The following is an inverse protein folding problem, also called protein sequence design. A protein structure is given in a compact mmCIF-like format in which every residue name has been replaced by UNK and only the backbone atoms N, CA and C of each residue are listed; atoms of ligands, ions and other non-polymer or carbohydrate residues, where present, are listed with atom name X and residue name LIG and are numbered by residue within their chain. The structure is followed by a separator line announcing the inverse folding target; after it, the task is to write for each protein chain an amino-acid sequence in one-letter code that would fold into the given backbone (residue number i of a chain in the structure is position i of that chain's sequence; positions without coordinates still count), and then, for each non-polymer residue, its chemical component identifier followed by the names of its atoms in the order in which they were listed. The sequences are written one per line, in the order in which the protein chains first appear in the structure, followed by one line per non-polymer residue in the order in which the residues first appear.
data_IF_033017918066
#
_entry.id   IF_033017918066
#
_cell.length_a   1.000
_cell.length_b   1.000
_cell.length_c   1.000
_cell.angle_alpha   90.00
_cell.angle_beta   90.00
_cell.angle_gamma   90.00
#
_symmetry.space_group_name_H-M   'P 1'
#
loop_
_entity.id
_entity.type
_entity.pdbx_description
1 polymer ?
#
# COMPACT_ATOMS: atom_id res chain seq x y z
N UNK A 1 21.35 11.52 -2.53
CA UNK A 1 21.61 11.09 -1.44
C UNK A 1 19.82 11.27 -0.91
N UNK A 2 19.80 10.08 -0.72
CA UNK A 2 18.52 9.33 0.49
C UNK A 2 18.25 9.88 1.57
N UNK A 3 17.38 11.00 1.59
CA UNK A 3 17.38 11.21 3.07
C UNK A 3 15.78 10.33 3.46
N UNK A 4 16.06 10.32 4.69
CA UNK A 4 15.40 9.35 5.42
C UNK A 4 15.18 10.14 6.87
N UNK A 5 13.53 10.56 7.07
CA UNK A 5 12.52 11.04 8.26
C UNK A 5 12.68 10.58 8.82
N UNK A 6 12.58 10.71 9.75
CA UNK A 6 12.06 9.43 10.93
C UNK A 6 10.49 10.53 11.48
N UNK A 7 9.24 9.38 11.23
CA UNK A 7 8.17 9.79 11.72
C UNK A 7 6.94 9.23 12.71
N UNK A 8 5.83 9.49 13.21
CA UNK A 8 5.14 8.30 13.99
C UNK A 8 3.87 8.10 13.16
N UNK A 9 3.85 7.22 13.21
CA UNK A 9 2.30 6.57 12.84
C UNK A 9 1.08 6.50 13.89
N UNK A 10 0.58 7.14 13.59
CA UNK A 10 -0.90 7.66 14.31
C UNK A 10 -2.04 6.38 13.95
N UNK A 11 -2.12 5.93 12.65
CA UNK A 11 -3.27 4.92 12.50
C UNK A 11 -1.98 3.99 11.33
N UNK A 12 -2.97 3.02 11.55
CA UNK A 12 -2.05 2.09 10.70
C UNK A 12 -3.23 0.95 9.73
N UNK A 13 -3.52 0.61 8.71
CA UNK A 13 -4.63 0.09 8.39
C UNK A 13 -3.38 -1.04 6.93
N UNK A 14 -4.28 -2.18 6.31
CA UNK A 14 -3.81 -2.80 5.31
C UNK A 14 -3.09 -1.65 4.00
N UNK A 15 -4.01 -0.42 3.93
CA UNK A 15 -4.06 0.18 2.74
C UNK A 15 -3.45 1.15 2.95
N UNK A 16 -3.07 2.05 3.87
CA UNK A 16 -2.80 3.04 4.43
C UNK A 16 -2.29 3.32 5.93
N UNK A 17 -2.04 4.57 5.88
CA UNK A 17 -1.56 5.32 7.45
C UNK A 17 -2.27 6.70 7.19
N UNK A 18 -1.79 6.73 8.49
CA UNK A 18 -1.99 8.20 8.82
C UNK A 18 -0.50 8.51 9.98
N UNK A 19 0.76 9.72 9.26
CA UNK A 19 1.39 10.14 9.89
C UNK A 19 1.62 11.42 10.14
N UNK A 20 2.04 11.00 11.16
CA UNK A 20 2.49 12.59 12.13
C UNK A 20 3.71 12.95 11.64
N UNK A 21 3.92 13.88 10.83
CA UNK A 21 5.23 13.99 10.02
C UNK A 21 5.31 15.75 10.42
N UNK A 22 6.21 16.19 11.39
CA UNK A 22 6.91 17.77 10.92
C UNK A 22 7.03 18.09 9.64
N UNK A 23 6.31 19.57 9.02
CA UNK A 23 7.03 19.83 7.41
C UNK A 23 5.86 18.77 6.63
N UNK A 24 4.82 18.08 6.73
CA UNK A 24 3.89 17.54 6.19
C UNK A 24 3.63 18.16 4.64
N UNK A 25 3.31 19.20 4.77
CA UNK A 25 3.24 20.41 3.34
C UNK A 25 4.43 20.29 2.43
N UNK A 26 6.19 19.78 2.92
CA UNK A 26 7.16 19.54 1.76
C UNK A 26 7.57 18.38 2.25
N UNK A 27 6.64 17.16 2.22
CA UNK A 27 6.88 15.61 1.94
C UNK A 27 6.53 15.49 0.51
N UNK A 28 7.15 14.43 -0.69
CA UNK A 28 7.20 14.47 -1.57
C UNK A 28 5.44 13.49 -1.40
N UNK A 29 5.02 13.80 -2.87
CA UNK A 29 3.63 13.52 -3.16
C UNK A 29 4.17 11.47 -3.07
N UNK A 30 4.88 11.25 -3.17
CA UNK A 30 5.38 10.02 -3.37
C UNK A 30 6.68 9.33 -2.57
N UNK A 31 6.53 8.59 -2.10
CA UNK A 31 8.05 7.81 -1.05
C UNK A 31 7.55 6.83 -0.79
N UNK A 32 9.08 6.22 -0.14
CA UNK A 32 9.11 4.96 0.47
C UNK A 32 8.70 4.95 2.32
N UNK A 33 7.90 4.26 2.52
CA UNK A 33 7.40 3.93 3.99
C UNK A 33 8.20 2.74 4.54
N UNK A 34 9.14 3.01 5.77
CA UNK A 34 9.29 1.79 6.54
C UNK A 34 8.59 1.42 7.94
N UNK A 35 8.26 0.83 8.24
CA UNK A 35 7.66 0.66 9.55
C UNK A 35 8.93 0.10 10.79
N UNK A 36 8.72 0.62 11.89
CA UNK A 36 9.91 -0.32 12.56
C UNK A 36 9.04 -1.82 13.08
N UNK A 37 10.30 -2.81 13.48
CA UNK A 37 10.02 -3.99 12.79
C UNK A 37 9.59 -4.97 11.47
N UNK A 38 9.52 -3.63 10.93
CA UNK A 38 9.65 -4.22 9.36
C UNK A 38 10.40 -4.35 8.20
N UNK A 39 10.77 -5.39 7.67
CA UNK A 39 12.12 -5.72 6.70
C UNK A 39 11.27 -4.62 5.26
N UNK A 40 10.26 -5.45 5.08
CA UNK A 40 9.61 -4.50 3.48
C UNK A 40 9.60 -2.83 3.68
N UNK A 41 9.81 -2.63 2.48
CA UNK A 41 9.32 -1.18 2.02
C UNK A 41 7.58 -1.10 1.62
N UNK A 42 7.22 -0.18 2.27
CA UNK A 42 5.63 0.41 1.44
C UNK A 42 5.77 1.37 0.40
N UNK A 43 5.40 1.28 -1.03
CA UNK A 43 5.45 2.28 -1.78
C UNK A 43 3.87 3.25 -1.63
N UNK A 44 4.07 4.06 -1.30
CA UNK A 44 3.00 5.30 -0.39
C UNK A 44 3.09 6.39 -1.34
N UNK A 45 1.69 6.64 -1.70
CA UNK A 45 1.36 7.83 -2.20
C UNK A 45 0.29 9.08 -1.42
N UNK A 46 0.65 10.31 -1.39
CA UNK A 46 -0.42 10.83 -0.42
C UNK A 46 -1.66 11.25 -0.86
N UNK A 47 -2.50 10.37 -0.23
CA UNK A 47 -3.94 10.54 -0.13
C UNK A 47 -4.43 11.93 0.22
N UNK A 48 -3.98 12.56 1.38
CA UNK A 48 -4.47 13.74 2.13
C UNK A 48 -3.26 14.66 2.49
N UNK A 49 -3.37 15.62 3.22
CA UNK A 49 -2.15 16.06 3.84
C UNK A 49 -3.03 17.46 4.64
N UNK A 50 -2.43 17.63 5.81
CA UNK A 50 -2.48 19.09 7.18
C UNK A 50 -1.24 19.56 7.52
N UNK A 51 -1.82 20.10 8.53
CA UNK A 51 -0.67 20.94 8.71
C UNK A 51 0.87 20.28 9.37
N UNK A 52 0.37 19.01 9.91
CA UNK A 52 1.61 18.24 11.12
C UNK A 52 1.04 16.72 10.37
N UNK A 53 0.04 16.81 9.65
CA UNK A 53 -0.74 15.10 9.52
C UNK A 53 -0.40 14.76 7.89
N UNK A 54 -0.23 13.38 7.73
CA UNK A 54 -0.13 13.02 5.94
C UNK A 54 -1.09 11.58 6.54
N UNK A 55 -2.06 11.87 5.26
CA UNK A 55 -2.80 10.57 5.03
C UNK A 55 -2.37 9.65 3.60
N UNK A 56 -1.43 8.45 3.87
CA UNK A 56 -1.00 7.67 2.60
C UNK A 56 -1.96 6.53 2.47
N UNK A 57 -1.64 6.05 1.12
CA UNK A 57 -2.10 4.96 0.23
C UNK A 57 -0.80 4.18 0.04
N UNK A 58 -0.93 2.80 0.31
CA UNK A 58 -0.19 1.86 0.45
C UNK A 58 -0.37 0.95 -1.18
N UNK A 59 -0.01 1.86 -2.58
CA UNK A 59 -0.30 1.75 -3.86
C UNK A 59 -0.08 0.24 -4.54
N UNK A 60 1.22 -0.35 -4.05
CA UNK A 60 1.21 -1.87 -3.73
C UNK A 60 0.72 -3.02 -3.67
N UNK A 61 0.53 -2.51 -2.21
CA UNK A 61 -0.53 -3.53 -1.49
C UNK A 61 -2.27 -3.12 -1.97
N UNK A 62 -2.74 -2.19 -1.88
CA UNK A 62 -3.97 -1.89 -2.78
C UNK A 62 -3.96 -2.98 -4.71
N UNK A 63 -2.79 -2.63 -4.80
CA UNK A 63 -2.83 -3.44 -6.18
C UNK A 63 -2.65 -5.28 -6.10
N UNK A 64 -1.91 -5.86 -4.65
CA UNK A 64 -1.71 -6.66 -4.88
C UNK A 64 -3.44 -7.20 -4.80
N UNK A 65 -3.89 -6.44 -3.39
CA UNK A 65 -5.09 -7.19 -3.02
C UNK A 65 -6.22 -7.35 -4.61
N UNK A 66 -5.99 -6.20 -5.03
CA UNK A 66 -7.24 -6.40 -6.29
C UNK A 66 -6.96 -7.38 -7.58
N UNK A 67 -5.64 -7.73 -7.60
CA UNK A 67 -4.95 -9.09 -8.53
C UNK A 67 -5.64 -10.11 -8.18
N UNK A 68 -5.39 -10.05 -6.32
CA UNK A 68 -5.63 -11.35 -5.71
C UNK A 68 -7.55 -11.81 -5.77
N UNK A 69 -7.98 -10.86 -5.41
CA UNK A 69 -9.98 -10.42 -5.95
C UNK A 69 -10.23 -10.49 -7.57
N UNK A 70 -9.20 -9.96 -8.14
CA UNK A 70 -9.63 -10.53 -9.78
C UNK A 70 -9.27 -11.96 -10.17
N UNK A 71 -8.55 -12.54 -9.79
CA UNK A 71 -8.28 -13.77 -10.18
C UNK A 71 -8.71 -14.78 -8.66
N UNK A 72 -9.70 -14.23 -7.92
CA UNK A 72 -10.80 -14.80 -7.13
C UNK A 72 -11.72 -15.75 -7.64
N UNK A 73 -12.57 -15.46 -9.02
CA UNK A 73 -13.13 -16.36 -9.16
C UNK A 73 -12.76 -17.56 -9.72
N UNK A 74 -13.49 -18.62 -8.82
CA UNK A 74 -12.79 -20.10 -8.47
C UNK A 74 -13.06 -20.24 -10.64
N UNK A 75 -11.74 -21.15 -10.82
CA UNK A 75 -11.46 -21.67 -11.68
C UNK A 75 -12.47 -23.32 -11.93
N UNK A 76 -13.78 -22.97 -11.54
CA UNK A 76 -14.58 -24.08 -11.66
C UNK A 76 -15.23 -24.80 -13.34
N UNK A 77 -15.42 -23.75 -13.93
CA UNK A 77 -16.26 -23.60 -15.04
C UNK A 77 -14.94 -23.74 -16.34
N UNK A 78 -13.95 -24.60 -16.15
CA UNK A 78 -13.35 -25.36 -17.38
C UNK A 78 -13.13 -26.54 -17.13
N UNK A 79 -13.89 -27.66 -16.53
CA UNK A 79 -14.03 -28.86 -17.38
C UNK A 79 -14.08 -28.75 -18.37
N UNK A 80 -13.30 -28.84 -19.19
CA UNK A 80 -13.45 -29.56 -20.89
C UNK A 80 -13.70 -30.93 -20.49
N UNK A 81 -14.50 -31.10 -21.33
CA UNK A 81 -15.23 -32.56 -21.18
C UNK A 81 -14.10 -33.31 -22.18
N UNK A 82 -13.58 -34.96 -21.42
CA UNK A 82 -12.66 -35.90 -22.26
C UNK A 82 -13.73 -35.89 -23.33
N UNK A 83 -13.09 -36.16 -24.53
CA UNK A 83 -13.89 -36.80 -25.46
C UNK A 83 -13.10 -38.62 -24.86
N UNK A 84 -14.71 -39.37 -24.89
CA UNK A 84 -14.28 -41.04 -24.44
C UNK A 84 -14.01 -42.17 -26.33
N UNK A 85 -12.41 -42.01 -25.46
CA UNK A 85 -11.60 -43.45 -26.69
C UNK A 85 -11.57 -42.90 -28.26
#
# INVERSE_FOLDING_TARGET
QNQHLVCMVRDLSQDGALLDVPMAKQMPFIFWLRLDGETALRFCTVAWRSDNHLGVEFTEQILDRQRTERWGEPAVVLAKPHPPA
#
